data_IF_544431891769
#
_entry.id   IF_544431891769
#
_cell.length_a   1.000
_cell.length_b   1.000
_cell.length_c   1.000
_cell.angle_alpha   90.00
_cell.angle_beta   90.00
_cell.angle_gamma   90.00
#
_symmetry.space_group_name_H-M   'P 1'
#
loop_
_entity.id
_entity.type
_entity.pdbx_description
1 polymer ?
#
# COMPACT_ATOMS: atom_id res chain seq x y z
N UNK A 1 -21.63 1.94 -6.37
CA UNK A 1 -20.64 1.25 -6.27
C UNK A 1 -19.64 2.42 -5.37
N UNK A 2 -19.28 1.80 -4.41
CA UNK A 2 -18.80 2.89 -3.45
C UNK A 2 -17.15 2.13 -3.56
N UNK A 3 -16.35 2.97 -4.35
CA UNK A 3 -14.52 2.63 -4.34
C UNK A 3 -14.06 3.20 -2.73
N UNK A 4 -13.02 2.63 -2.20
CA UNK A 4 -12.22 2.74 -0.78
C UNK A 4 -10.67 2.86 -1.32
N UNK A 5 -10.31 3.86 -1.28
CA UNK A 5 -8.77 3.59 -1.26
C UNK A 5 -7.82 3.88 -0.06
N UNK A 6 -7.09 2.87 0.12
CA UNK A 6 -6.16 2.68 1.22
C UNK A 6 -4.31 3.62 0.75
N UNK A 7 -4.58 3.96 1.62
CA UNK A 7 -2.46 4.70 1.40
C UNK A 7 -2.18 3.85 2.08
N UNK A 8 -0.86 3.21 2.11
CA UNK A 8 -0.19 2.43 3.30
C UNK A 8 1.54 2.98 3.05
N UNK A 9 2.55 3.28 4.07
CA UNK A 9 3.28 4.11 4.14
C UNK A 9 4.39 3.26 4.34
N UNK A 10 5.38 2.73 3.86
CA UNK A 10 6.77 1.97 4.24
C UNK A 10 7.95 2.79 4.43
N UNK A 11 8.82 2.45 5.63
CA UNK A 11 10.27 3.09 5.58
C UNK A 11 10.91 1.97 4.97
N UNK A 12 12.52 1.70 4.00
CA UNK A 12 12.52 0.81 4.04
C UNK A 12 14.33 1.05 5.00
N UNK A 13 15.14 -0.14 5.21
CA UNK A 13 15.81 0.25 6.16
C UNK A 13 17.25 0.76 5.04
N UNK A 14 17.84 1.26 5.49
CA UNK A 14 18.84 1.59 4.67
C UNK A 14 19.96 0.50 4.12
N UNK A 15 20.21 1.01 2.52
CA UNK A 15 20.43 -0.84 2.45
C UNK A 15 19.38 -1.47 1.69
N UNK A 16 18.21 -1.22 2.15
CA UNK A 16 17.22 -2.52 1.85
C UNK A 16 16.17 -1.88 0.76
N UNK A 17 16.25 -0.57 0.04
CA UNK A 17 15.44 -0.24 -0.73
C UNK A 17 14.73 -0.65 -1.59
N UNK A 18 15.59 -1.10 -2.35
CA UNK A 18 15.02 -2.31 -4.27
C UNK A 18 14.54 -3.22 -3.43
N UNK A 19 15.00 -3.84 -2.13
CA UNK A 19 14.19 -4.91 -1.58
C UNK A 19 12.77 -4.68 -1.22
N UNK A 20 12.96 -3.21 -0.61
CA UNK A 20 11.48 -2.87 -0.70
C UNK A 20 10.28 -2.80 -1.56
N UNK A 21 11.31 -2.07 -2.62
CA UNK A 21 10.31 -2.09 -4.08
C UNK A 21 10.18 -2.97 -4.55
N UNK A 22 10.90 -4.60 -4.66
CA UNK A 22 10.41 -5.68 -5.40
C UNK A 22 9.40 -6.53 -4.52
N UNK A 23 9.67 -6.24 -3.55
CA UNK A 23 8.20 -6.70 -2.24
C UNK A 23 6.70 -6.14 -2.65
N UNK A 24 6.75 -5.06 -2.51
CA UNK A 24 5.68 -4.02 -2.80
C UNK A 24 5.13 -4.56 -4.19
N UNK A 25 6.47 -4.89 -5.41
CA UNK A 25 5.80 -5.00 -6.49
C UNK A 25 5.05 -6.63 -6.76
N UNK A 26 5.68 -7.36 -5.71
CA UNK A 26 5.02 -8.71 -5.81
C UNK A 26 3.94 -9.61 -4.68
N UNK A 27 3.64 -7.82 -3.89
CA UNK A 27 2.41 -8.44 -3.55
C UNK A 27 1.55 -8.67 -4.07
N UNK A 28 0.40 -9.48 -3.93
CA UNK A 28 -0.80 -9.95 -4.43
C UNK A 28 -2.07 -9.18 -4.61
N UNK A 29 -1.85 -7.76 -5.37
CA UNK A 29 -2.98 -7.34 -5.61
C UNK A 29 -4.45 -6.73 -6.54
N UNK A 30 -4.70 -8.52 -6.39
CA UNK A 30 -5.67 -8.61 -7.49
C UNK A 30 -7.15 -8.37 -6.89
N UNK A 31 -7.15 -8.01 -5.40
CA UNK A 31 -8.21 -7.52 -5.49
C UNK A 31 -8.46 -5.82 -5.27
N UNK A 32 -7.33 -5.43 -5.74
CA UNK A 32 -7.51 -3.73 -6.03
C UNK A 32 -7.80 -4.03 -7.65
N UNK A 33 -8.95 -2.66 -7.82
CA UNK A 33 -9.45 -2.27 -8.78
C UNK A 33 -8.29 -1.37 -9.73
N UNK A 34 -7.11 -0.70 -8.93
CA UNK A 34 -5.97 -0.25 -9.28
C UNK A 34 -4.84 -0.26 -8.21
N UNK A 35 -3.75 0.18 -7.96
CA UNK A 35 -2.82 -0.03 -7.43
C UNK A 35 -1.02 0.77 -8.16
N UNK A 36 -0.68 1.51 -7.08
CA UNK A 36 0.43 1.91 -7.55
C UNK A 36 1.14 2.52 -6.64
N UNK A 37 2.61 2.61 -6.88
CA UNK A 37 3.80 2.47 -5.71
C UNK A 37 4.19 3.70 -6.19
N UNK A 38 4.34 5.00 -5.07
CA UNK A 38 5.04 6.05 -5.02
C UNK A 38 6.53 6.04 -4.08
N UNK A 39 7.15 6.83 -4.46
CA UNK A 39 8.48 7.25 -3.69
C UNK A 39 8.09 8.79 -3.15
N UNK A 40 8.17 8.54 -1.88
CA UNK A 40 7.44 10.01 -1.23
C UNK A 40 8.52 10.45 -0.03
N UNK A 41 9.86 9.96 -0.50
CA UNK A 41 10.73 10.73 0.30
C UNK A 41 11.70 9.68 0.10
N UNK A 42 12.78 10.64 1.70
CA UNK A 42 14.36 9.38 1.25
C UNK A 42 13.84 8.63 1.89
N UNK A 43 14.09 6.78 1.14
CA UNK A 43 13.78 5.66 1.89
C UNK A 43 12.18 5.55 2.43
N UNK A 44 11.85 6.16 1.64
CA UNK A 44 9.91 6.29 2.26
C UNK A 44 9.07 6.09 0.76
N UNK A 45 8.15 5.18 1.08
CA UNK A 45 7.43 4.64 -0.33
C UNK A 45 5.90 4.97 0.12
N UNK A 46 5.06 4.55 -0.31
CA UNK A 46 3.80 4.46 -0.25
C UNK A 46 2.76 3.42 -1.48
N UNK A 47 2.10 2.22 -0.79
CA UNK A 47 1.61 1.54 -1.69
C UNK A 47 -0.15 2.26 -1.59
N UNK A 48 -0.81 2.81 -3.05
CA UNK A 48 -1.80 3.85 -3.15
C UNK A 48 -2.75 1.99 -3.68
N UNK A 49 -3.87 1.19 -2.79
CA UNK A 49 -4.91 0.78 -3.64
C UNK A 49 -5.71 1.15 -3.49
N UNK A 50 -6.80 1.02 -4.44
CA UNK A 50 -8.56 1.10 -4.69
C UNK A 50 -9.36 0.03 -4.51
N UNK A 51 -10.10 -0.73 -4.08
CA UNK A 51 -10.71 -1.25 -4.23
C UNK A 51 -12.19 -1.37 -4.63
N UNK A 52 -13.19 -2.32 -4.54
CA UNK A 52 -14.52 -1.86 -5.19
C UNK A 52 -15.50 -2.08 -3.93
N UNK A 53 -14.73 -2.58 -2.97
CA UNK A 53 -15.88 -2.00 -1.75
C UNK A 53 -15.04 -2.45 -0.50
N UNK A 54 -15.67 -2.35 1.28
CA UNK A 54 -14.83 -2.24 2.04
C UNK A 54 -14.85 -3.63 2.56
N UNK A 55 -15.62 -4.66 1.92
CA UNK A 55 -15.09 -6.21 1.88
C UNK A 55 -13.74 -6.79 1.01
N UNK A 56 -13.54 -6.45 -0.16
CA UNK A 56 -12.42 -6.44 -0.57
C UNK A 56 -11.66 -6.07 0.50
N UNK A 57 -11.37 -4.60 0.71
CA UNK A 57 -10.59 -4.15 1.31
C UNK A 57 -9.90 -5.14 2.59
N UNK A 58 -10.81 -5.02 3.40
CA UNK A 58 -10.76 -6.02 4.58
C UNK A 58 -10.08 -7.71 4.35
N UNK A 59 -10.17 -7.98 2.95
CA UNK A 59 -10.08 -9.34 3.02
C UNK A 59 -7.98 -9.08 2.84
N UNK A 60 -8.15 -8.17 2.17
CA UNK A 60 -6.79 -7.96 1.76
C UNK A 60 -5.54 -7.80 3.03
N UNK A 61 -6.57 -6.90 4.64
CA UNK A 61 -6.12 -6.94 5.13
C UNK A 61 -5.14 -8.01 5.90
N UNK A 62 -5.50 -8.69 5.66
CA UNK A 62 -5.35 -10.08 6.18
C UNK A 62 -3.99 -10.81 5.69
N UNK A 63 -4.26 -10.79 4.16
CA UNK A 63 -2.93 -11.38 3.56
C UNK A 63 -2.14 -10.12 4.10
N UNK A 64 -2.22 -9.31 3.68
CA UNK A 64 -1.53 -7.85 4.32
C UNK A 64 -0.59 -7.74 5.16
N UNK A 65 -1.04 -8.45 6.03
CA UNK A 65 0.14 -8.13 7.74
C UNK A 65 0.85 -9.83 7.01
N UNK A 66 0.49 -10.99 7.02
CA UNK A 66 1.41 -11.99 6.80
C UNK A 66 2.34 -11.72 5.94
N UNK A 67 2.14 -10.97 4.72
CA UNK A 67 3.21 -10.58 4.27
C UNK A 67 3.85 -9.37 4.61
N UNK A 68 3.53 -8.61 5.55
CA UNK A 68 3.92 -7.49 6.49
C UNK A 68 5.48 -8.47 7.27
N UNK A 69 5.05 -9.59 7.80
CA UNK A 69 5.41 -10.38 8.34
C UNK A 69 6.93 -10.75 7.73
N UNK A 70 7.05 -11.27 6.58
CA UNK A 70 8.13 -11.99 5.55
C UNK A 70 8.82 -10.61 5.24
N UNK A 71 8.77 -9.48 5.44
CA UNK A 71 9.90 -8.62 5.21
C UNK A 71 9.79 -7.72 6.05
N UNK A 72 9.57 -8.17 7.09
CA UNK A 72 9.94 -6.92 8.97
C UNK A 72 11.39 -6.42 8.52
N UNK A 73 12.25 -7.34 7.98
CA UNK A 73 13.83 -7.31 8.09
C UNK A 73 14.35 -6.02 7.27
N UNK A 74 13.09 -5.41 6.38
CA UNK A 74 13.59 -4.51 5.59
C UNK A 74 12.95 -3.75 5.64
N UNK A 75 12.24 -3.24 6.31
CA UNK A 75 11.35 -2.11 7.48
C UNK A 75 12.40 -1.43 8.42
N UNK A 76 12.11 -0.18 8.30
CA UNK A 76 12.50 0.99 9.46
C UNK A 76 11.17 1.17 10.23
N UNK A 77 11.12 0.46 11.71
CA UNK A 77 9.85 1.45 12.19
C UNK A 77 9.72 2.66 12.29
N UNK A 78 8.46 3.13 12.25
CA UNK A 78 7.93 4.72 12.34
C UNK A 78 8.07 4.83 13.68
N UNK A 79 7.97 6.15 14.69
CA UNK A 79 8.08 6.59 15.69
C UNK A 79 8.16 6.28 16.92
N UNK A 80 6.49 5.46 16.59
CA UNK A 80 5.78 4.65 17.38
C UNK A 80 6.18 3.37 17.66
N UNK A 81 6.60 3.01 16.76
CA UNK A 81 7.13 1.35 16.46
C UNK A 81 6.23 0.81 15.63
N UNK A 82 5.36 1.06 14.94
CA UNK A 82 4.64 0.86 14.26
C UNK A 82 5.45 0.20 12.38
N UNK A 83 5.10 -1.00 11.67
CA UNK A 83 6.08 -0.97 10.44
C UNK A 83 5.39 -0.03 9.35
N UNK A 84 4.22 0.48 9.63
CA UNK A 84 3.49 0.81 8.60
C UNK A 84 2.47 1.67 8.93
N UNK A 85 2.96 2.97 7.96
CA UNK A 85 1.27 3.99 8.19
C UNK A 85 0.06 3.78 7.34
N UNK A 86 -1.04 3.55 7.65
CA UNK A 86 -1.48 3.63 6.59
C UNK A 86 -3.04 4.09 6.90
N UNK A 87 -3.87 4.97 6.24
CA UNK A 87 -5.33 5.10 5.98
C UNK A 87 -6.37 5.17 5.22
N UNK A 88 -7.52 4.87 5.32
CA UNK A 88 -8.42 4.83 4.07
C UNK A 88 -9.24 5.74 3.86
N UNK A 89 -10.04 6.10 2.58
CA UNK A 89 -11.49 6.51 2.52
C UNK A 89 -11.89 6.33 1.09
N UNK A 90 -12.89 6.54 1.62
CA UNK A 90 -14.50 6.34 0.43
C UNK A 90 -14.13 7.42 -0.28
N UNK A 91 -13.92 7.33 -1.98
CA UNK A 91 -13.92 7.96 -2.78
C UNK A 91 -15.03 8.54 -3.18
N UNK A 92 -15.20 10.00 -3.19
CA UNK A 92 -16.43 10.68 -3.21
C UNK A 92 -16.67 11.51 -4.52
N UNK A 93 -15.55 11.41 -5.20
CA UNK A 93 -15.54 12.28 -6.67
C UNK A 93 -14.27 10.97 -7.33
N UNK A 94 -14.17 10.93 -8.94
CA UNK A 94 -13.31 10.37 -9.09
C UNK A 94 -13.33 11.04 -10.67
N UNK A 95 -12.19 11.64 -11.22
CA UNK A 95 -11.99 12.46 -12.78
C UNK A 95 -11.86 10.96 -13.71
N UNK A 96 -12.73 11.01 -14.72
CA UNK A 96 -12.48 10.24 -15.67
C UNK A 96 -11.58 11.08 -17.28
N UNK A 97 -10.72 10.83 -17.46
CA UNK A 97 -10.05 11.29 -18.56
C UNK A 97 -9.40 10.48 -19.68
N UNK A 98 -10.24 9.28 -19.76
CA UNK A 98 -10.19 8.46 -20.93
C UNK A 98 -10.71 8.58 -22.06
N UNK A 99 -11.07 10.14 -22.47
CA UNK A 99 -11.54 10.30 -23.33
C UNK A 99 -10.61 11.29 -24.57
N UNK A 100 -9.73 11.25 -24.88
CA UNK A 100 -8.72 12.01 -25.60
C UNK A 100 -8.07 11.14 -26.48
#
# INVERSE_FOLDING_TARGET
MTLVTTITRFKAKHGSENQLIDALRNFDNSKSVSWQILSIGENEYAAVNTYESIEERSMDVVSGLDWLDSITQVLELYEDGSRTQAFSGIVLHQNETSNY
#
